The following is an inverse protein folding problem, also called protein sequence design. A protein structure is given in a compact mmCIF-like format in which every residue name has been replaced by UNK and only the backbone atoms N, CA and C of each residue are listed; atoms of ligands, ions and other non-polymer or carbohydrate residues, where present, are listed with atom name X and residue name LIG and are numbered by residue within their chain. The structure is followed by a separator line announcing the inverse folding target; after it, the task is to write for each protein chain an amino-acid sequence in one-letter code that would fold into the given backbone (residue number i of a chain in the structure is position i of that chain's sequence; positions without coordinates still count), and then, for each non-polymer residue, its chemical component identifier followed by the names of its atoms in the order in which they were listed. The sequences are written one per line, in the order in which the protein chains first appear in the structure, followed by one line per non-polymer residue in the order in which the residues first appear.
data_IF_933839770178
#
_entry.id   IF_933839770178
#
_cell.length_a   1.000
_cell.length_b   1.000
_cell.length_c   1.000
_cell.angle_alpha   90.00
_cell.angle_beta   90.00
_cell.angle_gamma   90.00
#
_symmetry.space_group_name_H-M   'P 1'
#
loop_
_entity.id
_entity.type
_entity.pdbx_description
1 polymer ?
#
# COMPACT_ATOMS: atom_id res chain seq x y z
N UNK A 1 6.74 2.78 43.28
CA UNK A 1 7.20 2.82 41.84
C UNK A 1 6.47 4.01 41.54
N UNK A 2 6.45 5.12 40.75
CA UNK A 2 5.88 6.00 40.46
C UNK A 2 5.69 5.92 38.57
N UNK A 3 6.46 5.10 37.73
CA UNK A 3 6.65 4.50 36.62
C UNK A 3 5.88 4.15 35.78
N UNK A 4 4.96 4.58 34.67
CA UNK A 4 3.96 4.21 33.85
C UNK A 4 4.64 3.91 32.97
N UNK A 5 4.19 2.91 32.19
CA UNK A 5 5.02 2.20 30.88
C UNK A 5 3.75 2.11 29.31
N UNK A 6 3.77 2.58 28.39
CA UNK A 6 3.12 2.53 27.21
C UNK A 6 3.99 1.46 25.94
N UNK A 7 3.15 0.27 25.72
CA UNK A 7 3.76 -0.52 25.25
C UNK A 7 3.09 -0.31 23.74
N UNK A 8 3.47 -0.76 23.10
CA UNK A 8 2.81 -0.15 21.52
C UNK A 8 3.70 -1.84 20.57
N UNK A 9 2.64 -2.52 20.05
CA UNK A 9 2.72 -3.70 19.15
C UNK A 9 1.88 -3.55 17.98
N UNK A 10 2.46 -4.47 16.32
CA UNK A 10 1.59 -4.72 15.87
C UNK A 10 1.25 -5.96 16.17
N UNK A 11 1.73 -7.05 16.45
CA UNK A 11 1.11 -8.31 16.90
C UNK A 11 1.46 -8.98 18.00
N UNK A 12 -0.43 -8.61 18.34
CA UNK A 12 -0.74 -8.78 19.53
C UNK A 12 -0.50 -10.00 20.48
N UNK A 13 -0.90 -11.17 19.24
CA UNK A 13 -0.34 -12.72 19.18
C UNK A 13 0.79 -12.85 19.96
N UNK A 14 1.44 -12.36 18.89
CA UNK A 14 3.17 -12.48 19.76
C UNK A 14 3.25 -12.09 21.24
N UNK A 15 2.70 -11.23 21.91
CA UNK A 15 2.92 -11.03 23.21
C UNK A 15 2.96 -12.25 24.06
N UNK A 16 3.42 -12.25 25.20
CA UNK A 16 3.50 -12.96 26.75
C UNK A 16 2.13 -12.65 27.18
N UNK A 17 1.24 -13.81 27.75
CA UNK A 17 0.14 -13.66 28.51
C UNK A 17 0.65 -12.66 29.99
N UNK A 18 1.50 -12.75 29.95
CA UNK A 18 1.79 -11.90 31.63
C UNK A 18 2.07 -10.45 31.13
N UNK A 19 2.22 -9.92 30.28
CA UNK A 19 1.77 -9.07 29.98
C UNK A 19 0.64 -8.24 29.33
N UNK A 20 -0.09 -9.05 29.12
CA UNK A 20 -1.77 -9.16 28.64
C UNK A 20 -2.20 -8.84 29.56
N UNK A 21 -2.04 -9.76 30.94
CA UNK A 21 -2.66 -9.50 32.08
C UNK A 21 -2.76 -8.36 32.91
N UNK A 22 -1.10 -7.35 32.90
CA UNK A 22 -0.42 -6.79 33.49
C UNK A 22 -0.91 -4.99 32.78
N UNK A 23 -1.55 -5.26 32.06
CA UNK A 23 -1.54 -3.81 30.55
C UNK A 23 -3.10 -3.69 30.00
N UNK A 24 -3.59 -2.17 30.34
CA UNK A 24 -4.54 -2.30 29.10
C UNK A 24 -4.93 -2.08 28.09
N UNK A 25 -5.37 -3.79 27.35
CA UNK A 25 -5.15 -3.37 26.10
C UNK A 25 -5.99 -2.49 25.13
N UNK A 26 -5.46 -1.80 24.26
CA UNK A 26 -6.07 -0.54 23.14
C UNK A 26 -5.90 -1.31 21.66
N UNK A 27 -6.76 -1.63 21.19
CA UNK A 27 -6.68 -2.18 19.76
C UNK A 27 -7.05 -0.74 18.86
N UNK A 28 -6.16 -0.79 18.09
CA UNK A 28 -6.16 1.03 17.48
C UNK A 28 -6.21 0.07 16.19
N UNK A 29 -7.28 0.42 15.38
CA UNK A 29 -7.93 -0.15 14.01
C UNK A 29 -7.23 0.53 12.57
N UNK A 30 -7.44 0.13 11.70
CA UNK A 30 -6.83 1.24 10.03
C UNK A 30 -7.85 2.29 10.37
N UNK A 31 -7.54 2.93 9.65
CA UNK A 31 -8.20 4.48 9.37
C UNK A 31 -8.92 3.60 7.67
N UNK A 32 -10.25 4.07 7.72
CA UNK A 32 -10.75 4.17 6.65
C UNK A 32 -10.28 4.92 5.67
N UNK A 33 -10.74 4.02 4.44
CA UNK A 33 -9.95 4.74 2.66
C UNK A 33 -10.20 5.98 3.00
N UNK A 34 -11.44 6.55 3.09
CA UNK A 34 -12.22 8.06 3.03
C UNK A 34 -11.79 8.56 3.51
N UNK A 35 -11.41 8.52 4.83
CA UNK A 35 -11.30 9.02 6.22
C UNK A 35 -9.32 9.51 5.74
N UNK A 36 -8.78 8.92 5.84
CA UNK A 36 -7.07 8.39 5.31
C UNK A 36 -7.23 9.61 3.48
N UNK A 37 -7.92 9.69 3.28
CA UNK A 37 -7.86 10.51 1.90
C UNK A 37 -8.41 11.85 2.23
N UNK A 38 -9.50 12.15 3.05
CA UNK A 38 -9.45 13.29 3.76
C UNK A 38 -8.65 13.95 4.60
N UNK A 39 -8.06 13.32 4.90
CA UNK A 39 -7.01 13.63 6.14
C UNK A 39 -5.88 14.09 5.21
N UNK A 40 -5.55 13.34 4.28
CA UNK A 40 -4.12 14.36 3.86
C UNK A 40 -4.53 15.03 2.25
N UNK A 41 -5.86 15.05 1.98
CA UNK A 41 -6.27 16.30 1.22
C UNK A 41 -6.68 17.75 2.14
N UNK A 42 -6.87 17.72 3.53
CA UNK A 42 -7.19 18.59 4.22
C UNK A 42 -5.13 18.96 4.48
N UNK A 43 -4.33 18.29 5.02
CA UNK A 43 -3.17 18.66 5.09
C UNK A 43 -2.57 19.24 3.82
N UNK A 44 -2.65 18.65 3.03
CA UNK A 44 -2.31 19.31 1.59
C UNK A 44 -2.47 21.04 1.10
N UNK A 45 -4.17 20.98 1.45
CA UNK A 45 -4.94 22.25 1.70
C UNK A 45 -4.28 23.31 2.47
N UNK A 46 -4.08 22.60 3.88
CA UNK A 46 -3.82 23.81 4.90
C UNK A 46 -2.14 24.12 4.53
N UNK A 47 -1.34 23.09 3.60
CA UNK A 47 -0.01 23.91 3.30
C UNK A 47 -0.12 24.09 2.18
N UNK A 48 -1.12 24.84 1.65
CA UNK A 48 -1.41 25.92 0.36
C UNK A 48 -1.21 24.81 -1.03
N UNK A 49 -0.88 23.66 -0.91
CA UNK A 49 -0.65 22.85 -1.96
C UNK A 49 -1.77 22.36 -3.06
N UNK A 50 -2.36 22.79 -4.29
CA UNK A 50 -2.87 22.77 -5.09
C UNK A 50 -3.05 20.93 -5.59
N UNK A 51 -3.95 20.49 -5.27
CA UNK A 51 -3.88 19.06 -5.69
C UNK A 51 -5.23 18.90 -6.71
N UNK A 52 -4.81 17.92 -7.70
CA UNK A 52 -6.11 16.99 -8.59
C UNK A 52 -6.51 15.79 -7.67
N UNK A 53 -7.54 15.72 -7.92
CA UNK A 53 -8.29 14.60 -7.44
C UNK A 53 -7.88 12.88 -7.96
N UNK A 54 -7.73 12.83 -8.99
CA UNK A 54 -7.33 11.39 -9.63
C UNK A 54 -5.70 11.59 -9.14
N UNK A 55 -5.24 12.65 -9.04
CA UNK A 55 -3.59 12.86 -9.09
C UNK A 55 -3.29 12.11 -7.23
N UNK A 56 -4.37 12.99 -6.58
CA UNK A 56 -4.58 12.19 -5.08
C UNK A 56 -4.79 10.66 -4.79
N UNK A 57 -5.49 10.38 -5.51
CA UNK A 57 -5.98 8.80 -4.99
C UNK A 57 -4.81 8.15 -5.84
N UNK A 58 -4.00 8.11 -6.80
CA UNK A 58 -3.13 7.75 -7.13
C UNK A 58 -2.21 7.56 -5.86
N UNK A 59 -1.55 8.40 -5.26
CA UNK A 59 -1.17 8.35 -4.04
C UNK A 59 -1.31 7.57 -2.77
N UNK A 60 -2.59 8.04 -2.79
CA UNK A 60 -3.65 7.24 -1.71
C UNK A 60 -3.47 5.40 -2.03
N UNK A 61 -3.90 5.26 -3.23
CA UNK A 61 -3.65 4.09 -3.48
C UNK A 61 -2.38 3.07 -3.29
N UNK A 62 -1.12 4.19 -3.90
CA UNK A 62 0.16 3.74 -3.77
C UNK A 62 0.53 3.28 -2.17
N UNK A 63 0.37 4.14 -1.39
CA UNK A 63 0.93 3.96 0.02
C UNK A 63 -0.39 3.78 1.13
N UNK A 64 -1.84 3.60 1.00
CA UNK A 64 -2.59 3.08 1.95
C UNK A 64 -2.10 1.67 2.48
N UNK A 65 -2.11 1.74 4.30
CA UNK A 65 -2.85 2.32 5.11
C UNK A 65 -1.77 3.15 5.82
N UNK A 66 -0.33 3.69 4.94
CA UNK A 66 1.08 4.41 5.46
C UNK A 66 0.31 6.04 5.45
N UNK A 67 -0.12 6.47 6.48
CA UNK A 67 -0.22 8.10 6.24
C UNK A 67 0.80 8.80 5.92
N UNK A 68 2.14 8.23 6.94
CA UNK A 68 3.13 9.09 6.82
C UNK A 68 4.37 9.37 5.17
N UNK A 69 4.05 7.82 4.90
CA UNK A 69 4.60 7.67 3.75
C UNK A 69 3.81 8.03 2.67
N UNK A 70 2.56 8.71 2.56
CA UNK A 70 1.90 9.39 1.22
C UNK A 70 2.11 10.51 1.71
N UNK A 71 2.00 11.31 3.23
CA UNK A 71 2.07 12.71 3.04
C UNK A 71 4.05 12.93 2.67
N UNK A 72 4.60 12.28 3.10
CA UNK A 72 6.42 12.26 2.47
C UNK A 72 6.16 12.51 0.80
N UNK A 73 6.03 11.42 0.10
CA UNK A 73 5.36 11.35 -1.29
C UNK A 73 4.80 12.44 -1.64
N UNK A 74 4.03 12.89 -1.17
CA UNK A 74 3.08 14.12 -1.74
C UNK A 74 3.67 15.60 -1.64
N UNK A 75 5.05 15.85 -0.11
CA UNK A 75 5.58 16.59 -0.27
C UNK A 75 6.98 16.49 -1.24
N UNK A 76 7.58 15.49 -0.99
CA UNK A 76 8.80 15.31 -1.81
C UNK A 76 8.11 15.37 -3.85
N UNK A 77 6.94 15.49 -4.52
CA UNK A 77 5.98 15.59 -5.34
C UNK A 77 5.28 16.80 -5.35
N UNK A 78 5.51 17.37 -4.55
CA UNK A 78 4.85 19.13 -4.46
C UNK A 78 6.01 19.93 -5.44
N UNK A 79 5.41 20.81 -6.70
CA UNK A 79 6.59 21.44 -7.41
C UNK A 79 5.72 22.80 -7.58
N UNK A 80 6.36 24.15 -7.63
CA UNK A 80 5.24 25.10 -7.33
C UNK A 80 4.14 25.06 -6.93
N UNK A 81 4.02 24.65 -5.52
CA UNK A 81 2.73 24.38 -4.68
C UNK A 81 1.48 23.78 -5.20
N UNK A 82 2.14 22.69 -6.50
CA UNK A 82 1.36 21.83 -6.76
C UNK A 82 1.45 20.25 -7.09
N UNK A 83 0.67 19.36 -6.57
CA UNK A 83 1.30 18.35 -6.16
C UNK A 83 1.19 17.47 -7.86
N UNK A 84 2.04 17.25 -8.64
CA UNK A 84 1.81 16.77 -9.31
C UNK A 84 2.95 15.18 -9.43
N UNK A 85 2.31 14.45 -10.83
CA UNK A 85 2.46 13.03 -10.80
C UNK A 85 4.05 12.82 -11.01
N UNK A 86 5.07 11.45 -10.39
CA UNK A 86 6.14 11.68 -10.53
C UNK A 86 6.49 11.12 -12.02
N UNK A 87 7.44 11.78 -12.60
CA UNK A 87 7.88 11.80 -13.88
C UNK A 87 8.83 10.14 -14.08
N UNK A 88 8.25 10.12 -14.75
CA UNK A 88 9.04 8.31 -15.35
C UNK A 88 10.48 8.12 -15.16
N UNK A 89 11.18 9.81 -15.45
CA UNK A 89 12.51 9.16 -14.89
C UNK A 89 13.20 9.32 -13.89
N UNK A 90 12.67 9.76 -12.40
CA UNK A 90 13.13 10.19 -10.94
C UNK A 90 13.06 8.94 -10.64
N UNK A 91 14.04 7.84 -10.68
CA UNK A 91 13.62 6.21 -10.17
C UNK A 91 14.08 6.70 -8.69
N UNK A 92 14.64 7.31 -8.17
CA UNK A 92 15.23 7.45 -6.93
C UNK A 92 14.06 8.10 -5.68
N UNK A 93 12.98 8.55 -6.07
CA UNK A 93 12.25 8.69 -5.00
C UNK A 93 10.84 8.34 -5.49
N UNK A 94 10.12 8.35 -6.66
CA UNK A 94 9.27 7.49 -7.22
C UNK A 94 8.99 6.19 -6.03
N UNK A 95 7.71 5.78 -5.19
CA UNK A 95 7.49 4.80 -4.68
C UNK A 95 7.05 3.69 -6.17
N UNK A 96 7.35 2.67 -6.57
CA UNK A 96 7.63 1.35 -7.71
C UNK A 96 5.74 1.41 -7.78
N UNK A 97 5.01 1.70 -6.79
CA UNK A 97 3.37 1.09 -6.75
C UNK A 97 3.00 2.19 -6.81
N UNK A 98 3.30 3.72 -6.94
CA UNK A 98 2.62 4.78 -7.76
C UNK A 98 3.01 4.84 -9.02
N UNK A 99 3.88 4.31 -9.71
CA UNK A 99 4.00 4.32 -11.26
C UNK A 99 3.16 3.16 -11.49
N UNK A 100 3.12 1.75 -10.75
CA UNK A 100 2.19 0.97 -11.28
C UNK A 100 0.53 1.20 -11.02
N UNK A 101 0.10 1.71 -10.48
CA UNK A 101 -1.33 2.41 -10.15
C UNK A 101 -1.68 3.06 -11.36
N UNK A 102 -0.34 4.51 -11.60
CA UNK A 102 -0.99 5.03 -13.17
C UNK A 102 -0.63 4.07 -14.02
N UNK A 103 -0.10 3.31 -13.99
CA UNK A 103 0.28 2.36 -15.66
C UNK A 103 -1.16 1.55 -15.23
N UNK A 104 -1.71 1.04 -14.32
CA UNK A 104 -3.20 0.42 -14.28
C UNK A 104 -4.44 1.60 -14.97
N UNK A 105 -4.41 2.70 -14.48
CA UNK A 105 -5.67 3.39 -14.90
C UNK A 105 -5.17 3.60 -16.40
N UNK A 106 -4.11 3.74 -16.82
CA UNK A 106 -3.95 4.15 -18.22
C UNK A 106 -4.35 2.79 -19.27
N UNK A 107 -5.14 1.81 -18.60
CA UNK A 107 -4.54 0.82 -18.68
C UNK A 107 -3.42 -0.44 -19.51
N UNK A 108 -2.50 -0.04 -19.01
CA UNK A 108 -1.13 -0.74 -19.83
C UNK A 108 -0.77 -1.76 -18.37
N UNK A 109 -1.53 -3.05 -18.66
CA UNK A 109 -1.15 -3.78 -17.72
C UNK A 109 -0.25 -4.70 -18.20
N UNK A 110 0.15 -4.89 -19.40
CA UNK A 110 1.90 -5.43 -19.46
C UNK A 110 2.72 -4.67 -18.63
N UNK A 111 2.79 -3.51 -18.55
CA UNK A 111 3.82 -2.44 -18.01
C UNK A 111 3.87 -2.52 -16.59
N UNK A 112 2.82 -2.54 -16.30
CA UNK A 112 2.40 -2.79 -14.75
C UNK A 112 3.32 -3.98 -13.99
N UNK A 113 2.37 -4.92 -14.88
CA UNK A 113 3.39 -6.33 -14.43
C UNK A 113 4.76 -7.07 -14.68
N UNK A 114 5.70 -6.07 -15.91
CA UNK A 114 6.96 -6.21 -15.45
C UNK A 114 7.73 -5.21 -14.51
N UNK A 115 6.56 -3.85 -14.28
CA UNK A 115 7.53 -3.42 -13.25
C UNK A 115 7.55 -3.82 -11.75
N UNK A 116 6.43 -4.52 -11.72
CA UNK A 116 6.15 -5.15 -9.92
C UNK A 116 7.34 -6.42 -9.99
N UNK A 117 7.32 -7.09 -11.00
CA UNK A 117 7.79 -8.45 -11.12
C UNK A 117 9.57 -8.29 -10.88
N UNK A 118 10.06 -6.83 -11.45
CA UNK A 118 11.35 -6.38 -11.61
C UNK A 118 12.14 -5.57 -10.25
N UNK A 119 10.40 -4.95 -9.43
CA UNK A 119 10.98 -3.52 -8.63
C UNK A 119 11.23 -4.19 -7.01
N UNK A 120 10.02 -5.44 -7.37
CA UNK A 120 9.76 -5.85 -5.82
C UNK A 120 10.67 -6.96 -5.27
N UNK A 121 11.15 -7.23 -4.01
CA UNK A 121 12.55 -7.45 -3.11
C UNK A 121 11.53 -8.35 -2.70
N UNK A 122 12.26 -10.22 -2.65
CA UNK A 122 11.52 -10.97 -2.13
C UNK A 122 11.45 -10.68 -0.60
N UNK A 123 12.02 -9.97 -0.05
CA UNK A 123 11.32 -9.41 1.68
C UNK A 123 10.35 -8.81 1.48
N UNK A 124 9.69 -8.00 0.28
CA UNK A 124 8.46 -7.16 0.40
C UNK A 124 7.44 -7.91 -0.09
N UNK A 125 7.49 -9.30 -0.35
CA UNK A 125 6.32 -10.11 -1.15
C UNK A 125 5.15 -9.86 -0.19
N UNK A 126 4.97 -9.97 0.96
CA UNK A 126 3.77 -10.34 2.05
C UNK A 126 3.57 -8.78 1.57
N UNK A 127 3.87 -7.46 1.56
CA UNK A 127 3.26 -6.00 1.86
C UNK A 127 2.87 -6.29 0.74
N UNK A 128 3.51 -6.84 -0.38
CA UNK A 128 3.20 -6.47 -1.91
C UNK A 128 1.67 -6.92 -1.96
N UNK A 129 1.18 -8.82 -1.83
CA UNK A 129 0.37 -9.04 -1.75
C UNK A 129 -1.06 -8.35 -1.03
N UNK A 130 -0.52 -7.92 0.30
CA UNK A 130 -1.24 -7.00 1.12
C UNK A 130 -1.45 -5.82 0.65
N UNK A 131 -1.17 -5.01 0.32
CA UNK A 131 -1.11 -4.11 -0.84
C UNK A 131 -2.16 -4.19 -2.18
N UNK A 132 -1.90 -5.50 -2.94
CA UNK A 132 -2.94 -6.08 -3.92
C UNK A 132 -4.06 -6.03 -2.80
N UNK A 133 -4.21 -6.77 -2.20
CA UNK A 133 -5.76 -7.15 -1.03
C UNK A 133 -6.18 -5.64 -0.85
N UNK A 134 -5.48 -4.73 -0.22
CA UNK A 134 -6.25 -3.24 -0.42
C UNK A 134 -6.37 -2.17 -1.37
N UNK A 135 -5.71 -2.87 -2.25
CA UNK A 135 -6.19 -2.24 -4.04
C UNK A 135 -6.92 -3.02 -4.78
N UNK A 136 -7.59 -3.87 -4.60
CA UNK A 136 -9.06 -4.85 -4.77
C UNK A 136 -9.32 -4.50 -6.73
N UNK A 137 -10.00 -2.77 -6.82
CA UNK A 137 -10.62 -2.24 -7.75
C UNK A 137 -9.35 -2.38 -8.59
N UNK A 138 -8.16 -2.05 -8.89
CA UNK A 138 -7.19 -2.31 -9.85
C UNK A 138 -7.21 -3.76 -10.62
N UNK A 139 -8.06 -4.59 -9.93
CA UNK A 139 -7.89 -6.23 -10.57
C UNK A 139 -9.04 -6.48 -10.91
N UNK A 140 -10.33 -5.97 -10.48
CA UNK A 140 -11.65 -5.90 -11.38
C UNK A 140 -12.42 -4.82 -10.80
N UNK A 141 -13.88 -4.82 -11.75
CA UNK A 141 -14.91 -3.34 -11.62
C UNK A 141 -15.36 -3.85 -11.14
N UNK A 142 -16.20 -5.42 -11.22
CA UNK A 142 -17.35 -6.45 -10.68
C UNK A 142 -16.92 -6.36 -9.01
N UNK A 143 -17.88 -6.75 -8.69
CA UNK A 143 -17.80 -7.92 -7.27
C UNK A 143 -17.22 -9.48 -7.65
N UNK A 144 -17.52 -9.65 -8.77
CA UNK A 144 -17.12 -11.21 -8.65
C UNK A 144 -15.62 -11.16 -9.15
N UNK A 145 -15.29 -10.16 -10.06
CA UNK A 145 -13.86 -10.17 -10.29
C UNK A 145 -12.97 -9.57 -9.17
N UNK A 146 -13.30 -8.72 -8.36
CA UNK A 146 -13.01 -8.72 -7.25
C UNK A 146 -12.51 -10.18 -6.39
N UNK A 147 -13.54 -10.66 -6.52
CA UNK A 147 -13.66 -11.89 -5.39
C UNK A 147 -12.65 -13.11 -5.84
N UNK A 148 -12.92 -13.31 -6.89
CA UNK A 148 -11.90 -13.97 -7.99
C UNK A 148 -10.64 -13.05 -7.72
N UNK A 149 -9.84 -12.05 -7.70
CA UNK A 149 -8.57 -11.96 -7.14
C UNK A 149 -8.61 -11.69 -5.72
N UNK A 150 -8.85 -11.77 -4.58
CA UNK A 150 -9.07 -11.95 -3.63
C UNK A 150 -8.43 -13.55 -3.38
N UNK A 151 -9.26 -14.93 -4.14
CA UNK A 151 -8.59 -16.07 -4.20
C UNK A 151 -7.55 -16.43 -4.89
N UNK A 152 -6.80 -15.56 -6.09
CA UNK A 152 -6.06 -15.66 -6.86
C UNK A 152 -4.82 -14.69 -5.58
N UNK A 153 -5.18 -13.83 -4.88
CA UNK A 153 -4.30 -13.24 -4.00
C UNK A 153 -3.52 -14.19 -3.16
N UNK A 154 -4.76 -14.04 -2.45
CA UNK A 154 -4.99 -15.82 -1.27
C UNK A 154 -4.17 -16.81 -1.52
N UNK A 155 -3.84 -17.36 -3.07
CA UNK A 155 -2.90 -18.67 -2.79
C UNK A 155 -2.00 -17.73 -3.90
N UNK A 156 -1.40 -16.80 -4.19
CA UNK A 156 0.14 -16.90 -4.01
C UNK A 156 0.65 -16.33 -2.93
N UNK A 157 -0.41 -15.52 -1.91
CA UNK A 157 0.10 -15.26 -0.93
C UNK A 157 0.77 -17.10 0.29
N UNK A 158 0.02 -17.56 -0.02
CA UNK A 158 -0.01 -18.87 0.30
C UNK A 158 1.36 -19.56 0.05
N UNK A 159 1.36 -19.37 -1.22
CA UNK A 159 2.49 -20.65 -1.85
C UNK A 159 4.29 -19.55 -1.95
N UNK A 160 4.08 -18.52 -0.85
CA UNK A 160 5.59 -17.64 -0.66
C UNK A 160 6.02 -18.35 -0.01
N UNK A 161 6.21 -19.27 1.05
CA UNK A 161 6.95 -19.89 1.82
C UNK A 161 7.41 -21.38 1.45
N UNK A 162 6.52 -21.60 -0.02
CA UNK A 162 6.68 -23.03 -0.14
C UNK A 162 7.57 -23.00 -2.16
N UNK A 163 7.78 -21.71 -2.38
CA UNK A 163 8.35 -21.67 -3.28
C UNK A 163 9.56 -21.07 -3.17
N UNK A 164 11.28 -21.74 -4.82
CA UNK A 164 12.29 -21.38 -4.37
C UNK A 164 12.49 -20.09 -5.30
N UNK A 165 11.35 -19.48 -6.11
CA UNK A 165 12.08 -18.10 -6.98
C UNK A 165 9.90 -17.56 -6.41
N UNK A 166 10.48 -16.55 -5.87
CA UNK A 166 9.27 -15.84 -5.19
C UNK A 166 9.06 -14.79 -6.84
N UNK A 167 9.52 -14.14 -7.56
CA UNK A 167 9.56 -13.53 -8.69
C UNK A 167 8.49 -14.37 -9.97
N UNK A 168 8.82 -15.45 -9.91
CA UNK A 168 7.98 -16.56 -10.75
C UNK A 168 6.82 -17.04 -10.09
N UNK A 169 6.52 -16.60 -8.99
CA UNK A 169 4.94 -16.92 -8.10
C UNK A 169 4.19 -15.45 -8.30
N UNK A 170 5.25 -14.49 -8.38
CA UNK A 170 4.14 -13.14 -8.51
C UNK A 170 3.82 -12.87 -9.75
N UNK A 171 4.50 -12.92 -10.92
CA UNK A 171 4.50 -13.51 -12.33
C UNK A 171 3.32 -14.20 -12.45
N UNK A 172 3.36 -15.29 -11.96
CA UNK A 172 2.28 -16.26 -12.02
C UNK A 172 0.71 -16.28 -11.02
N UNK A 173 0.47 -15.10 -10.24
CA UNK A 173 -0.38 -14.96 -9.78
C UNK A 173 -0.70 -13.44 -9.86
N UNK A 174 -0.11 -12.68 -11.29
CA UNK A 174 -0.15 -11.74 -11.78
C UNK A 174 -0.68 -12.00 -13.11
N UNK A 175 -0.35 -13.30 -13.91
CA UNK A 175 -0.80 -13.55 -15.53
C UNK A 175 -2.37 -14.21 -14.68
N UNK A 176 -2.77 -14.98 -13.57
CA UNK A 176 -4.24 -15.12 -13.01
C UNK A 176 -5.11 -14.07 -12.78
N UNK A 177 -4.65 -13.16 -12.32
CA UNK A 177 -5.29 -11.78 -12.08
C UNK A 177 -5.87 -11.09 -13.18
#
# INVERSE_FOLDING_TARGET
SSARFILTCNYPNKIIPALHSRCQGFHIERIDHTEFTARIATVCVEEGVEIDIDTLDSYVKATYPDLRKCLNLCQMNTVDGKLVKPNEGDSATADYKLAVVDLFKQGKILEARKMLCSQVRPEEMDELFRWMYDNLELWGETQEQKDAAILIIAKGLRNIPLVADQEINLAATLVEL
#
